data_IF_046605030625
#
_entry.id   IF_046605030625
#
_cell.length_a   1.000
_cell.length_b   1.000
_cell.length_c   1.000
_cell.angle_alpha   90.00
_cell.angle_beta   90.00
_cell.angle_gamma   90.00
#
_symmetry.space_group_name_H-M   'P 1'
#
loop_
_entity.id
_entity.type
_entity.pdbx_description
1 polymer ?
#
# COMPACT_ATOMS: atom_id res chain seq x y z
N UNK A 1 1.76 -15.53 -16.83
CA UNK A 1 1.26 -16.04 -15.41
C UNK A 1 0.49 -14.66 -15.30
N UNK A 2 0.34 -13.72 -14.51
CA UNK A 2 -0.16 -12.57 -15.09
C UNK A 2 -1.37 -12.09 -15.44
N UNK A 3 -0.83 -12.39 -17.20
CA UNK A 3 -1.79 -11.99 -18.23
C UNK A 3 -3.22 -12.91 -17.93
N UNK A 4 -2.72 -14.34 -17.43
CA UNK A 4 -3.85 -15.20 -17.39
C UNK A 4 -4.76 -14.88 -15.79
N UNK A 5 -4.46 -13.85 -15.07
CA UNK A 5 -5.19 -13.39 -13.68
C UNK A 5 -5.85 -12.38 -14.10
N UNK A 6 -4.99 -11.17 -14.85
CA UNK A 6 -6.12 -10.19 -14.75
C UNK A 6 -6.82 -9.85 -16.11
N UNK A 7 -7.34 -10.74 -16.94
CA UNK A 7 -8.36 -10.95 -17.86
C UNK A 7 -7.77 -10.15 -19.09
N UNK A 8 -8.50 -9.98 -19.83
CA UNK A 8 -8.76 -9.47 -20.84
C UNK A 8 -7.72 -7.63 -21.05
N UNK A 9 -8.58 -7.22 -20.00
CA UNK A 9 -8.02 -5.73 -19.41
C UNK A 9 -6.85 -5.32 -18.58
N UNK A 10 -6.24 -6.48 -18.50
CA UNK A 10 -4.90 -6.27 -17.81
C UNK A 10 -5.00 -5.51 -16.10
N UNK A 11 -4.75 -6.37 -15.09
CA UNK A 11 -4.81 -5.47 -13.99
C UNK A 11 -3.62 -5.99 -13.48
N UNK A 12 -2.58 -5.15 -12.95
CA UNK A 12 -0.84 -5.02 -12.77
C UNK A 12 -0.35 -4.24 -12.20
N UNK A 13 -1.26 -2.84 -11.60
CA UNK A 13 -0.31 -1.85 -10.92
C UNK A 13 -1.62 -1.86 -9.66
N UNK A 14 -1.08 -2.14 -9.12
CA UNK A 14 -2.27 -1.93 -7.82
C UNK A 14 -1.58 -0.84 -6.75
N UNK A 15 -2.73 -0.01 -6.22
CA UNK A 15 -2.80 1.00 -5.35
C UNK A 15 -3.38 0.69 -4.09
N UNK A 16 -2.85 0.90 -2.85
CA UNK A 16 -3.90 0.96 -1.80
C UNK A 16 -5.32 2.18 -1.95
N UNK A 17 -6.84 1.56 -1.36
CA UNK A 17 -7.61 2.48 -1.65
C UNK A 17 -8.41 3.50 -0.65
N UNK A 18 -8.62 4.59 -0.64
CA UNK A 18 -8.85 5.12 0.83
C UNK A 18 -10.69 5.46 0.55
N UNK A 19 -11.07 5.73 1.41
CA UNK A 19 -12.04 5.76 2.16
C UNK A 19 -13.00 7.38 1.09
N UNK A 20 -12.66 7.92 0.67
CA UNK A 20 -13.04 9.34 0.34
C UNK A 20 -12.12 9.59 -0.98
N UNK A 21 -12.79 10.28 -2.17
CA UNK A 21 -12.12 10.82 -3.28
C UNK A 21 -11.07 11.61 -2.67
N UNK A 22 -9.94 11.94 -2.58
CA UNK A 22 -9.04 12.80 -2.61
C UNK A 22 -8.33 13.70 -3.53
N UNK A 23 -8.20 14.86 -3.68
CA UNK A 23 -9.23 15.87 -3.41
C UNK A 23 -10.43 15.90 -3.47
N UNK A 24 -11.66 16.32 -2.99
CA UNK A 24 -12.73 16.08 -3.07
C UNK A 24 -13.38 16.95 -4.06
N UNK A 25 -13.73 16.30 -5.22
CA UNK A 25 -14.50 16.88 -6.35
C UNK A 25 -14.79 16.17 -7.30
N UNK A 26 -16.42 15.44 -6.47
CA UNK A 26 -17.16 14.79 -7.24
C UNK A 26 -17.70 14.69 -8.20
N UNK A 27 -17.63 16.02 -9.21
CA UNK A 27 -17.51 16.03 -10.63
C UNK A 27 -16.13 15.55 -11.48
N UNK A 28 -15.33 15.02 -10.81
CA UNK A 28 -14.16 14.45 -11.56
C UNK A 28 -14.83 13.09 -11.96
N UNK A 29 -14.88 12.23 -13.12
CA UNK A 29 -14.33 11.07 -13.32
C UNK A 29 -13.31 10.00 -12.61
N UNK A 30 -12.43 10.10 -11.91
CA UNK A 30 -11.73 9.75 -10.24
C UNK A 30 -12.47 9.75 -9.32
N UNK A 31 -13.70 10.26 -8.91
CA UNK A 31 -14.99 10.10 -8.17
C UNK A 31 -15.57 8.99 -8.37
N UNK A 32 -16.61 9.90 -9.19
CA UNK A 32 -17.72 9.28 -10.11
C UNK A 32 -17.42 8.06 -11.08
N UNK A 33 -16.92 7.80 -12.03
CA UNK A 33 -16.22 6.44 -12.78
C UNK A 33 -16.08 5.12 -12.29
N UNK A 34 -15.26 5.24 -11.09
CA UNK A 34 -14.69 3.96 -10.71
C UNK A 34 -15.81 3.03 -9.86
N UNK A 35 -15.20 1.70 -10.44
CA UNK A 35 -16.36 0.72 -9.79
C UNK A 35 -16.71 0.86 -8.48
N UNK A 36 -17.72 0.32 -7.91
CA UNK A 36 -18.45 -0.33 -6.35
C UNK A 36 -17.40 -1.12 -5.93
N UNK A 37 -16.95 -0.87 -5.35
CA UNK A 37 -15.73 -1.94 -3.98
C UNK A 37 -16.22 -3.65 -4.49
N UNK A 38 -15.99 -4.25 -5.31
CA UNK A 38 -15.95 -5.85 -5.40
C UNK A 38 -16.35 -7.00 -4.30
N UNK A 39 -17.63 -7.18 -3.67
CA UNK A 39 -17.93 -8.20 -3.12
C UNK A 39 -18.01 -7.68 -1.52
N UNK A 40 -18.02 -6.20 -1.47
CA UNK A 40 -18.82 -5.47 -0.37
C UNK A 40 -20.35 -5.69 -0.53
N UNK A 41 -21.14 -6.02 0.65
CA UNK A 41 -22.66 -6.25 0.90
C UNK A 41 -22.98 -4.63 1.17
N UNK A 42 -22.33 -4.11 1.71
CA UNK A 42 -22.71 -2.77 2.26
C UNK A 42 -22.56 -2.38 3.79
N UNK A 43 -22.55 -3.58 4.38
CA UNK A 43 -22.58 -3.58 6.04
C UNK A 43 -20.74 -3.95 6.28
N UNK A 44 -20.40 -4.06 5.66
CA UNK A 44 -18.87 -4.09 6.94
C UNK A 44 -18.30 -3.27 7.31
N UNK A 45 -18.91 -2.11 7.75
CA UNK A 45 -18.30 -1.08 8.51
C UNK A 45 -19.35 -0.75 9.19
N UNK A 46 -20.92 -1.41 9.40
CA UNK A 46 -21.79 -1.49 10.04
C UNK A 46 -23.23 -1.04 9.53
N UNK A 47 -24.04 -0.10 10.42
CA UNK A 47 -25.44 0.55 9.82
C UNK A 47 -24.36 1.90 9.29
N UNK A 48 -23.79 2.69 9.77
CA UNK A 48 -23.48 3.72 9.31
C UNK A 48 -23.18 3.38 7.91
N UNK A 49 -22.82 2.46 7.62
CA UNK A 49 -21.87 1.81 5.96
C UNK A 49 -22.09 3.01 4.93
N UNK A 50 -21.53 3.54 4.42
CA UNK A 50 -22.03 4.98 3.67
C UNK A 50 -22.78 5.83 3.65
N UNK A 51 -23.07 6.38 5.04
CA UNK A 51 -23.63 7.61 5.30
C UNK A 51 -23.00 8.80 5.54
N UNK A 52 -22.32 9.10 4.72
CA UNK A 52 -22.01 10.72 4.88
C UNK A 52 -20.25 10.95 5.43
N UNK A 53 -19.94 9.94 6.33
CA UNK A 53 -18.87 9.27 7.75
C UNK A 53 -18.02 9.16 6.68
N UNK A 54 -17.00 9.69 6.23
CA UNK A 54 -15.25 9.03 5.49
C UNK A 54 -15.23 8.16 6.52
N UNK A 55 -15.16 7.20 8.07
CA UNK A 55 -14.68 6.62 8.59
C UNK A 55 -15.68 5.61 7.82
N UNK A 56 -17.01 5.47 7.91
CA UNK A 56 -17.73 4.27 7.32
C UNK A 56 -17.95 3.88 5.41
N UNK A 57 -17.04 4.73 5.30
CA UNK A 57 -17.35 4.41 3.46
C UNK A 57 -16.06 3.11 2.90
N UNK A 58 -17.26 2.83 2.20
CA UNK A 58 -15.75 1.73 1.48
C UNK A 58 -14.67 2.16 0.93
N UNK A 59 -14.06 1.54 0.85
CA UNK A 59 -12.44 2.16 0.47
C UNK A 59 -12.45 1.71 -1.47
N UNK A 60 -13.18 2.82 -1.75
CA UNK A 60 -13.57 2.86 -2.77
C UNK A 60 -12.47 3.38 -4.19
N UNK A 61 -11.92 4.92 -3.31
CA UNK A 61 -10.55 5.63 -4.29
C UNK A 61 -9.71 5.04 -4.28
N UNK A 62 -8.65 5.61 -5.29
CA UNK A 62 -7.53 5.57 -5.35
C UNK A 62 -6.29 6.13 -4.11
N UNK A 63 -5.49 5.48 -3.57
CA UNK A 63 -4.50 6.29 -2.33
C UNK A 63 -2.98 6.02 -3.00
N UNK A 64 -2.77 7.39 -3.89
CA UNK A 64 -1.19 7.35 -4.36
C UNK A 64 -0.37 7.06 -3.48
N UNK A 65 0.38 7.20 -2.23
CA UNK A 65 1.31 6.79 -1.34
C UNK A 65 1.65 5.34 -1.52
N UNK A 66 0.79 4.69 -2.16
CA UNK A 66 1.06 2.72 -2.42
C UNK A 66 1.25 2.72 -4.08
N UNK A 67 2.06 2.20 -4.20
CA UNK A 67 1.87 1.81 -5.40
C UNK A 67 2.68 0.55 -5.98
N UNK A 68 1.99 -0.65 -6.20
CA UNK A 68 3.06 -1.95 -6.86
C UNK A 68 2.61 -2.48 -8.36
N UNK A 69 3.78 -2.62 -9.19
CA UNK A 69 3.73 -3.09 -10.27
C UNK A 69 4.58 -3.38 -11.37
N UNK A 70 4.72 -4.17 -12.40
CA UNK A 70 5.71 -4.61 -13.33
C UNK A 70 6.28 -2.84 -14.09
N UNK A 71 7.85 -3.17 -13.69
CA UNK A 71 8.27 -1.66 -14.04
C UNK A 71 8.19 -0.98 -14.88
N UNK A 72 8.02 -1.68 -16.10
CA UNK A 72 7.09 -1.47 -17.49
C UNK A 72 5.76 -0.55 -17.76
N UNK A 73 4.96 -1.21 -17.07
CA UNK A 73 3.61 -0.39 -16.60
C UNK A 73 3.76 0.43 -15.23
N UNK A 74 4.10 0.53 -14.83
CA UNK A 74 4.62 1.63 -13.68
C UNK A 74 5.31 2.84 -14.63
N UNK A 75 6.04 2.61 -15.10
CA UNK A 75 6.45 3.64 -16.07
C UNK A 75 5.60 4.58 -17.22
N UNK A 76 5.18 3.72 -17.97
CA UNK A 76 3.88 4.16 -18.91
C UNK A 76 3.27 5.01 -18.06
N UNK A 77 2.37 4.43 -17.02
CA UNK A 77 1.16 5.25 -16.32
C UNK A 77 2.14 6.65 -15.26
N UNK A 78 3.14 6.78 -14.67
CA UNK A 78 4.00 7.81 -14.56
C UNK A 78 4.09 8.92 -15.77
N UNK A 79 4.29 8.11 -17.11
CA UNK A 79 4.57 9.13 -18.30
C UNK A 79 2.91 9.83 -18.15
N UNK A 80 1.70 9.27 -18.66
CA UNK A 80 0.75 9.36 -18.79
C UNK A 80 0.71 10.57 -17.65
N UNK A 81 0.63 10.26 -16.38
CA UNK A 81 0.25 11.48 -15.56
C UNK A 81 1.34 12.64 -15.76
N UNK A 82 2.50 12.25 -15.86
CA UNK A 82 3.05 13.71 -16.61
C UNK A 82 3.13 14.89 -17.85
N UNK A 83 1.91 13.62 -18.61
CA UNK A 83 1.58 14.19 -19.64
C UNK A 83 -0.28 14.68 -19.32
N UNK A 84 -0.73 14.36 -18.40
CA UNK A 84 -1.63 15.12 -17.47
C UNK A 84 -1.57 16.44 -16.75
N UNK A 85 -0.22 16.25 -16.24
CA UNK A 85 0.14 17.37 -15.55
C UNK A 85 0.60 18.81 -16.49
N UNK A 86 0.51 18.42 -17.50
CA UNK A 86 1.57 19.04 -18.72
C UNK A 86 0.17 19.92 -19.04
N UNK A 87 -0.94 19.28 -19.77
CA UNK A 87 -2.02 19.73 -20.30
C UNK A 87 -2.72 20.31 -19.03
N UNK A 88 -3.37 19.74 -18.00
CA UNK A 88 -4.06 20.79 -16.80
C UNK A 88 -3.88 21.65 -15.96
N UNK A 89 -2.01 21.34 -15.64
CA UNK A 89 -1.28 22.60 -14.78
C UNK A 89 -2.07 24.06 -14.54
N UNK A 90 -2.70 23.90 -13.52
CA UNK A 90 -3.43 25.64 -12.91
C UNK A 90 -2.34 26.02 -11.60
N UNK A 91 -1.47 27.14 -12.10
CA UNK A 91 -0.41 27.46 -10.76
C UNK A 91 -1.83 27.88 -9.63
N UNK A 92 -2.96 28.62 -9.75
CA UNK A 92 -3.56 29.22 -9.27
C UNK A 92 -4.38 28.04 -7.94
N UNK A 93 -4.65 26.55 -8.51
CA UNK A 93 -5.20 25.35 -8.49
C UNK A 93 -4.11 25.06 -6.93
N UNK A 94 -5.00 25.00 -5.44
CA UNK A 94 -4.81 24.45 -4.64
C UNK A 94 -3.82 23.18 -4.37
N UNK A 95 -4.20 22.23 -5.35
CA UNK A 95 -4.13 21.08 -4.90
C UNK A 95 -3.39 20.80 -6.32
N UNK A 96 -2.62 21.50 -7.04
CA UNK A 96 -1.61 21.81 -8.24
C UNK A 96 0.31 21.01 -8.42
N UNK A 97 0.07 20.73 -7.06
CA UNK A 97 1.18 19.57 -6.77
C UNK A 97 1.23 18.52 -6.25
N UNK A 98 0.05 18.10 -6.31
CA UNK A 98 -0.74 16.64 -6.13
C UNK A 98 -0.79 15.56 -6.40
N UNK A 99 0.02 14.53 -6.13
CA UNK A 99 0.77 13.44 -6.59
C UNK A 99 -1.08 12.34 -6.93
N UNK A 100 -1.89 13.02 -5.70
CA UNK A 100 -3.13 12.11 -5.71
C UNK A 100 -3.99 12.52 -6.51
N UNK A 101 -3.97 13.48 -6.53
CA UNK A 101 -4.97 13.81 -7.81
C UNK A 101 -4.55 13.81 -9.29
N UNK A 102 -3.34 13.81 -9.67
CA UNK A 102 -3.34 13.36 -11.14
C UNK A 102 -2.96 11.75 -11.11
N UNK A 103 -2.67 11.00 -10.19
CA UNK A 103 -2.99 9.63 -10.35
C UNK A 103 -3.92 8.93 -10.89
N UNK A 104 -4.90 9.65 -9.50
CA UNK A 104 -6.34 9.73 -9.18
C UNK A 104 -6.99 9.86 -10.27
N UNK A 105 -6.78 10.80 -11.67
CA UNK A 105 -7.44 11.13 -12.53
C UNK A 105 -7.24 10.19 -13.86
N UNK A 106 -5.97 10.05 -13.84
CA UNK A 106 -5.09 8.94 -14.79
C UNK A 106 -5.99 7.84 -14.57
N UNK A 107 -6.38 7.04 -13.34
CA UNK A 107 -7.09 6.11 -13.02
C UNK A 107 -8.58 6.22 -13.61
N UNK A 108 -9.18 7.73 -13.48
CA UNK A 108 -10.55 8.45 -13.53
C UNK A 108 -10.65 7.65 -15.52
N UNK A 109 -10.07 8.30 -16.18
CA UNK A 109 -9.65 8.21 -17.66
C UNK A 109 -9.74 6.42 -17.92
N UNK A 110 -9.07 5.94 -17.28
CA UNK A 110 -9.40 4.57 -17.79
C UNK A 110 -10.42 3.48 -17.05
N UNK A 111 -11.07 4.36 -16.29
CA UNK A 111 -12.56 3.40 -15.99
C UNK A 111 -13.88 4.08 -16.80
N UNK A 112 -13.46 5.52 -17.19
CA UNK A 112 -13.88 5.93 -18.83
C UNK A 112 -14.24 5.75 -19.78
N UNK A 113 -12.51 4.79 -20.18
CA UNK A 113 -12.47 3.72 -21.40
C UNK A 113 -13.51 2.87 -21.12
N UNK A 114 -12.95 2.25 -19.88
CA UNK A 114 -14.40 0.66 -19.78
C UNK A 114 -15.23 0.99 -19.74
N UNK A 115 -15.90 2.23 -19.24
CA UNK A 115 -17.60 1.99 -19.31
C UNK A 115 -17.73 2.59 -20.76
N UNK A 116 -16.73 3.22 -21.70
CA UNK A 116 -17.02 3.51 -22.93
C UNK A 116 -16.80 1.90 -23.73
N UNK A 117 -16.36 0.92 -23.14
CA UNK A 117 -16.24 -1.09 -24.31
C UNK A 117 -16.89 -1.21 -23.43
N UNK A 118 -17.60 -0.77 -22.27
CA UNK A 118 -19.14 -1.40 -21.99
C UNK A 118 -20.51 -1.57 -22.57
N UNK A 119 -20.41 0.21 -22.78
CA UNK A 119 -21.34 0.14 -23.82
C UNK A 119 -21.48 -0.15 -24.95
N UNK A 120 -20.32 0.20 -25.88
CA UNK A 120 -20.40 0.00 -27.33
C UNK A 120 -20.71 -2.18 -27.54
N UNK A 121 -19.66 -2.99 -26.41
CA UNK A 121 -20.33 -4.22 -26.28
C UNK A 121 -21.47 -4.59 -26.05
N UNK A 122 -22.52 -3.42 -25.14
CA UNK A 122 -23.74 -3.38 -24.72
C UNK A 122 -24.53 -2.27 -24.50
N UNK A 123 -25.35 -1.58 -25.25
CA UNK A 123 -25.93 -0.13 -24.51
C UNK A 123 -26.55 0.14 -23.51
N UNK A 124 -26.88 -1.38 -23.37
CA UNK A 124 -27.82 -0.98 -21.72
C UNK A 124 -27.48 -1.72 -20.79
N UNK A 125 -25.79 -1.63 -21.16
CA UNK A 125 -25.10 -1.91 -19.73
C UNK A 125 -25.06 -0.74 -18.73
N UNK A 126 -25.61 -1.05 -17.46
CA UNK A 126 -25.77 -0.22 -16.47
C UNK A 126 -24.36 0.03 -15.91
N UNK A 127 -23.85 0.97 -16.54
CA UNK A 127 -22.48 2.19 -15.64
C UNK A 127 -22.68 2.65 -14.74
N UNK A 128 -21.80 3.30 -14.35
CA UNK A 128 -21.45 4.66 -13.73
C UNK A 128 -21.76 5.35 -14.28
N UNK A 129 -22.48 6.43 -13.83
CA UNK A 129 -23.14 8.01 -14.38
C UNK A 129 -22.46 9.16 -13.79
N UNK A 130 -21.94 10.61 -14.51
CA UNK A 130 -21.54 11.27 -14.05
C UNK A 130 -23.00 12.40 -13.30
N UNK A 131 -22.59 12.94 -12.22
CA UNK A 131 -23.54 13.90 -11.42
C UNK A 131 -24.01 14.81 -12.48
N UNK A 132 -24.78 15.61 -12.04
CA UNK A 132 -25.51 16.61 -13.03
C UNK A 132 -24.32 17.84 -13.13
N UNK A 133 -23.68 18.31 -13.00
CA UNK A 133 -22.07 18.79 -12.98
C UNK A 133 -21.09 17.87 -13.42
N UNK A 134 -21.28 16.91 -13.48
CA UNK A 134 -19.85 15.86 -13.97
C UNK A 134 -19.56 16.36 -14.87
N UNK A 135 -17.41 16.34 -15.02
CA UNK A 135 -17.16 16.03 -15.86
C UNK A 135 -17.07 14.78 -16.92
N UNK A 136 -16.86 15.16 -17.83
CA UNK A 136 -16.75 13.89 -18.62
C UNK A 136 -16.10 14.30 -20.00
N UNK A 137 -14.18 14.11 -19.70
CA UNK A 137 -13.77 14.44 -20.90
C UNK A 137 -13.48 13.43 -22.37
N UNK A 138 -13.47 14.28 -23.15
CA UNK A 138 -13.61 13.60 -24.56
C UNK A 138 -12.24 12.74 -24.62
N UNK A 139 -12.55 11.13 -24.76
CA UNK A 139 -11.34 10.36 -24.89
C UNK A 139 -11.02 10.55 -26.36
N UNK A 140 -10.13 10.82 -26.68
CA UNK A 140 -9.10 10.45 -28.35
C UNK A 140 -8.89 9.44 -28.69
N UNK A 141 -10.11 8.78 -29.92
CA UNK A 141 -9.91 7.03 -30.30
C UNK A 141 -8.54 6.74 -30.32
N UNK A 142 -7.69 7.71 -30.73
CA UNK A 142 -6.02 7.23 -31.13
C UNK A 142 -5.49 6.94 -30.22
N UNK A 143 -5.66 7.48 -28.93
CA UNK A 143 -5.09 6.54 -27.36
C UNK A 143 -5.66 5.67 -26.56
N UNK A 144 -5.10 4.91 -25.67
CA UNK A 144 -5.32 3.81 -25.17
C UNK A 144 -5.23 4.30 -23.84
N UNK A 145 -6.63 4.68 -22.88
CA UNK A 145 -6.27 4.59 -21.93
C UNK A 145 -6.06 3.78 -20.70
N UNK A 146 -6.46 2.33 -21.17
CA UNK A 146 -6.04 1.14 -20.08
C UNK A 146 -4.51 1.20 -19.82
N UNK A 147 -4.46 2.18 -18.34
CA UNK A 147 -3.20 1.81 -17.52
C UNK A 147 -3.31 0.86 -16.62
N UNK A 148 -3.76 -0.37 -16.77
CA UNK A 148 -3.69 -1.23 -16.44
C UNK A 148 -3.72 -1.28 -14.29
N UNK A 149 -4.56 -0.08 -14.28
CA UNK A 149 -4.56 0.02 -12.73
C UNK A 149 -5.15 -0.81 -12.01
N UNK A 150 -5.88 -0.75 -10.49
CA UNK A 150 -6.42 -2.08 -9.86
C UNK A 150 -6.12 -1.33 -8.59
N UNK A 151 -7.25 -1.86 -7.81
CA UNK A 151 -7.16 -1.48 -6.35
C UNK A 151 -7.04 -2.41 -5.61
N UNK A 152 -6.28 -2.51 -4.56
CA UNK A 152 -6.33 -3.45 -2.82
C UNK A 152 -7.28 -2.75 -2.13
N UNK A 153 -8.69 -3.10 -2.62
CA UNK A 153 -10.03 -2.80 -2.07
C UNK A 153 -9.94 -3.49 -0.33
N UNK A 154 -9.43 -4.26 -0.30
CA UNK A 154 -9.52 -5.42 0.89
C UNK A 154 -7.95 -5.10 2.07
N UNK A 155 -7.07 -4.44 1.58
CA UNK A 155 -6.48 -4.28 2.20
C UNK A 155 -5.46 -5.38 2.57
N UNK A 156 -4.82 -6.58 1.22
CA UNK A 156 -4.15 -7.53 1.44
C UNK A 156 -2.83 -7.09 1.02
N UNK A 157 -2.60 -5.79 0.91
CA UNK A 157 -0.99 -5.56 0.35
C UNK A 157 -0.20 -4.23 1.17
N UNK A 158 -1.80 -3.09 1.15
CA UNK A 158 -1.47 -1.79 1.57
C UNK A 158 -2.66 -1.52 2.43
N UNK A 159 -2.52 -0.91 3.20
CA UNK A 159 -3.54 -0.38 4.74
C UNK A 159 -3.38 1.04 4.71
N UNK A 160 -4.37 1.92 4.11
CA UNK A 160 -4.30 3.89 4.21
C UNK A 160 -4.87 3.94 5.55
N UNK A 161 -4.59 4.50 6.20
CA UNK A 161 -5.24 5.37 7.82
C UNK A 161 -6.26 5.95 7.53
N UNK A 162 -6.55 7.17 6.66
CA UNK A 162 -7.28 8.31 6.56
C UNK A 162 -8.80 7.41 6.44
N UNK A 163 -9.96 7.42 7.58
CA UNK A 163 -10.89 6.84 8.36
C UNK A 163 -10.53 5.09 8.68
N UNK A 164 -9.95 4.96 8.91
CA UNK A 164 -9.46 3.85 8.96
C UNK A 164 -9.40 3.30 10.67
N UNK A 165 -9.18 4.66 11.89
CA UNK A 165 -8.99 4.88 13.35
C UNK A 165 -9.96 3.64 13.69
N UNK A 166 -10.84 3.38 13.66
CA UNK A 166 -12.03 2.85 14.41
C UNK A 166 -11.72 0.72 13.86
N UNK A 167 -11.17 0.98 12.75
CA UNK A 167 -11.26 -0.33 12.38
C UNK A 167 -10.00 -1.11 11.89
N UNK A 168 -8.78 -0.47 11.80
CA UNK A 168 -7.69 -1.03 12.50
C UNK A 168 -7.23 -1.41 13.94
N UNK A 169 -6.39 -2.00 14.08
CA UNK A 169 -6.07 -2.82 15.44
C UNK A 169 -4.40 -3.45 15.46
N UNK A 170 -3.68 -2.89 16.35
CA UNK A 170 -2.58 -3.73 16.58
C UNK A 170 -2.42 -4.81 17.65
N UNK A 171 -2.36 -6.03 16.95
CA UNK A 171 -2.57 -7.11 18.01
C UNK A 171 -1.55 -8.14 18.35
N UNK A 172 -1.48 -8.92 19.26
CA UNK A 172 -0.56 -9.81 19.23
C UNK A 172 -1.60 -11.14 19.56
N UNK A 173 -0.82 -12.25 18.33
CA UNK A 173 -1.41 -13.47 18.28
C UNK A 173 -1.06 -14.73 19.22
N UNK A 174 -1.30 -14.65 20.39
CA UNK A 174 -1.22 -15.27 21.34
C UNK A 174 -1.99 -16.41 21.47
N UNK A 175 -3.15 -16.61 20.49
CA UNK A 175 -3.57 -17.79 20.54
C UNK A 175 -3.78 -19.06 20.44
N UNK A 176 -4.27 -20.00 19.78
CA UNK A 176 -3.95 -21.21 19.28
C UNK A 176 -3.74 -21.04 17.38
N UNK A 177 -2.76 -21.87 17.38
CA UNK A 177 -2.41 -21.32 15.25
C UNK A 177 -2.22 -20.04 15.49
N UNK A 178 -1.47 -18.96 16.15
CA UNK A 178 -1.34 -17.34 15.73
C UNK A 178 -2.66 -16.92 15.41
N UNK A 179 -3.44 -16.85 16.82
CA UNK A 179 -4.97 -16.32 16.39
C UNK A 179 -5.20 -15.29 17.23
N UNK A 180 -5.89 -14.18 17.36
CA UNK A 180 -6.83 -13.55 18.35
C UNK A 180 -7.98 -13.38 17.94
N UNK A 181 -8.46 -13.41 19.40
CA UNK A 181 -10.66 -12.92 19.32
C UNK A 181 -10.97 -11.31 18.73
N UNK A 182 -11.29 -11.44 18.39
CA UNK A 182 -12.07 -10.47 17.54
C UNK A 182 -13.62 -10.01 18.38
N UNK A 183 -13.55 -9.07 19.42
CA UNK A 183 -14.62 -9.22 19.96
C UNK A 183 -15.91 -7.79 19.48
N UNK A 184 -15.22 -7.45 18.54
CA UNK A 184 -16.39 -6.28 17.59
C UNK A 184 -17.15 -6.42 16.86
N UNK A 185 -18.56 -5.91 17.56
CA UNK A 185 -19.83 -6.40 16.87
C UNK A 185 -20.32 -4.86 16.04
N UNK A 186 -19.22 -4.66 14.82
CA UNK A 186 -19.54 -3.54 14.18
C UNK A 186 -20.51 -3.16 12.93
N UNK A 187 -21.01 -4.90 12.80
CA UNK A 187 -22.34 -4.87 12.39
C UNK A 187 -23.81 -4.87 13.19
N UNK A 188 -23.32 -4.12 14.41
CA UNK A 188 -24.38 -4.14 15.10
C UNK A 188 -25.67 -5.51 14.76
N UNK A 189 -24.80 -6.47 14.69
CA UNK A 189 -26.09 -7.98 14.63
C UNK A 189 -26.21 -8.32 15.97
N UNK A 190 -27.75 -8.99 15.86
CA UNK A 190 -28.07 -9.37 17.40
C UNK A 190 -27.24 -10.40 17.64
N UNK A 191 -27.32 -11.28 16.23
CA UNK A 191 -26.46 -12.51 16.26
C UNK A 191 -24.86 -12.99 16.41
N UNK A 192 -24.18 -11.75 16.44
CA UNK A 192 -22.49 -11.53 16.52
C UNK A 192 -22.37 -12.67 17.07
N UNK A 193 -21.01 -13.48 17.07
CA UNK A 193 -20.51 -14.25 17.29
C UNK A 193 -19.10 -13.72 17.51
N UNK A 194 -18.18 -13.38 18.44
CA UNK A 194 -16.67 -13.35 18.18
C UNK A 194 -15.96 -14.33 17.49
N UNK A 195 -15.31 -13.87 16.55
CA UNK A 195 -14.13 -14.53 15.86
C UNK A 195 -12.86 -14.76 16.30
N UNK A 196 -12.28 -15.62 15.22
CA UNK A 196 -10.35 -16.01 15.69
C UNK A 196 -10.15 -14.81 13.89
N UNK A 197 -9.23 -13.88 14.63
CA UNK A 197 -8.06 -13.22 13.19
C UNK A 197 -6.99 -13.94 13.61
N UNK A 198 -6.59 -14.73 12.49
CA UNK A 198 -5.44 -15.71 12.30
C UNK A 198 -4.31 -14.41 11.47
N UNK A 199 -3.20 -14.70 12.06
CA UNK A 199 -2.06 -13.89 11.65
C UNK A 199 -1.58 -15.15 9.72
N UNK A 200 -1.57 -14.18 8.86
CA UNK A 200 -1.20 -14.96 7.55
C UNK A 200 0.11 -15.42 7.55
N UNK A 201 -0.40 -16.81 6.45
CA UNK A 201 1.01 -17.95 6.56
C UNK A 201 2.11 -16.90 5.73
N UNK A 202 1.88 -16.54 5.43
CA UNK A 202 2.68 -15.56 4.11
C UNK A 202 4.09 -15.16 5.07
N UNK A 203 3.13 -13.88 5.76
CA UNK A 203 3.54 -13.42 7.12
C UNK A 203 4.19 -13.88 7.96
N UNK A 204 4.17 -15.08 8.50
CA UNK A 204 4.53 -16.08 9.17
C UNK A 204 5.60 -16.27 8.69
N UNK A 205 5.79 -16.94 7.07
CA UNK A 205 7.13 -17.27 6.54
C UNK A 205 8.08 -16.46 6.10
N UNK A 206 7.75 -15.10 5.80
CA UNK A 206 8.67 -13.88 6.22
C UNK A 206 9.44 -13.60 7.08
N UNK A 207 8.63 -13.51 8.57
CA UNK A 207 9.42 -13.57 9.77
C UNK A 207 10.45 -14.83 10.15
N UNK A 208 9.82 -16.04 10.09
CA UNK A 208 10.60 -17.15 10.24
C UNK A 208 12.02 -17.08 9.50
N UNK A 209 11.95 -16.30 8.33
CA UNK A 209 13.31 -16.21 6.92
C UNK A 209 13.93 -15.22 8.01
N UNK A 210 13.32 -14.09 8.54
CA UNK A 210 14.43 -12.68 8.89
C UNK A 210 14.85 -13.52 10.23
N UNK A 211 13.76 -14.22 11.13
CA UNK A 211 13.98 -14.46 12.49
C UNK A 211 15.87 -15.75 12.28
N UNK A 212 15.68 -16.19 10.88
CA UNK A 212 16.38 -17.36 10.65
C UNK A 212 18.12 -16.52 10.19
N UNK A 213 17.84 -15.32 9.74
CA UNK A 213 18.96 -14.29 8.88
C UNK A 213 19.57 -13.86 10.00
N UNK A 214 18.82 -13.43 11.47
CA UNK A 214 19.56 -12.17 11.98
C UNK A 214 19.57 -12.57 13.44
N UNK A 215 20.78 -12.33 13.78
CA UNK A 215 21.59 -12.65 14.87
C UNK A 215 21.54 -11.95 16.18
N UNK A 216 20.09 -11.94 16.73
CA UNK A 216 20.00 -10.92 18.02
C UNK A 216 18.83 -11.73 19.07
N UNK A 217 19.53 -11.97 20.43
CA UNK A 217 18.93 -12.84 21.37
C UNK A 217 17.75 -11.85 21.82
N UNK A 218 17.74 -11.13 21.66
CA UNK A 218 16.56 -10.42 22.04
C UNK A 218 14.95 -10.21 21.44
N UNK A 219 15.20 -10.87 19.97
CA UNK A 219 14.66 -11.29 19.51
C UNK A 219 13.56 -12.59 19.55
N UNK A 220 14.23 -13.61 20.45
CA UNK A 220 13.78 -15.00 21.38
C UNK A 220 14.46 -16.04 20.99
N UNK A 221 14.48 -16.93 21.56
CA UNK A 221 14.64 -18.37 21.27
C UNK A 221 14.19 -19.16 19.99
N UNK A 222 13.01 -18.52 19.87
CA UNK A 222 12.15 -19.63 18.39
C UNK A 222 11.59 -18.32 17.54
N UNK A 223 11.13 -17.86 16.74
CA UNK A 223 10.31 -17.42 16.06
C UNK A 223 8.87 -17.65 16.29
N UNK A 224 9.00 -18.36 17.00
CA UNK A 224 7.26 -18.28 17.67
C UNK A 224 7.05 -17.45 18.59
N UNK A 225 8.03 -17.08 19.53
CA UNK A 225 7.94 -16.69 21.03
C UNK A 225 8.49 -15.42 20.10
N UNK A 226 9.18 -14.90 18.95
CA UNK A 226 9.01 -13.34 18.21
C UNK A 226 7.61 -12.88 18.11
N UNK A 227 6.62 -14.13 17.09
CA UNK A 227 5.38 -13.55 16.84
C UNK A 227 4.52 -13.35 17.89
N UNK A 228 4.73 -14.11 18.67
CA UNK A 228 3.47 -14.25 19.94
C UNK A 228 4.20 -12.89 20.98
N UNK A 229 5.14 -11.70 20.80
CA UNK A 229 5.37 -11.03 21.98
C UNK A 229 5.48 -9.61 21.35
N UNK A 230 5.21 -10.08 19.69
CA UNK A 230 5.49 -8.83 18.65
C UNK A 230 3.88 -8.13 18.56
N UNK A 231 3.70 -7.61 18.25
CA UNK A 231 2.45 -6.45 17.82
C UNK A 231 2.25 -6.80 16.17
N UNK A 232 1.02 -6.78 15.75
CA UNK A 232 1.25 -6.49 14.40
C UNK A 232 -0.59 -5.69 13.59
N UNK A 233 0.00 -4.68 12.78
CA UNK A 233 -1.51 -3.92 12.73
C UNK A 233 -2.31 -4.73 11.78
N UNK A 234 -3.77 -4.84 11.99
CA UNK A 234 -4.15 -5.40 11.25
C UNK A 234 -5.95 -4.88 11.36
N UNK A 235 -6.34 -4.99 9.76
CA UNK A 235 -7.83 -4.66 9.44
C UNK A 235 -8.64 -5.77 10.12
N UNK A 236 -9.15 -5.53 10.84
CA UNK A 236 -10.69 -6.26 11.36
C UNK A 236 -11.72 -6.10 10.73
N UNK A 237 -12.20 -5.35 9.61
CA UNK A 237 -13.36 -5.24 8.78
C UNK A 237 -12.79 -6.26 7.61
N UNK A 238 -11.81 -7.14 7.01
CA UNK A 238 -11.39 -7.49 5.76
C UNK A 238 -10.62 -8.51 6.43
N UNK A 239 -10.40 -8.68 7.39
CA UNK A 239 -10.08 -9.67 8.32
C UNK A 239 -8.04 -9.96 8.05
N UNK A 240 -7.49 -9.00 7.51
CA UNK A 240 -6.05 -9.03 6.91
C UNK A 240 -4.99 -8.13 7.97
N UNK A 241 -3.62 -9.21 8.25
CA UNK A 241 -2.58 -8.44 8.79
C UNK A 241 -2.02 -7.75 7.56
N UNK A 242 -1.76 -6.62 7.65
CA UNK A 242 -0.90 -6.01 6.40
C UNK A 242 0.59 -5.59 6.29
N UNK A 243 0.99 -6.06 4.92
CA UNK A 243 2.62 -5.31 5.39
C UNK A 243 3.08 -4.33 4.95
N UNK A 244 2.00 -3.52 4.57
CA UNK A 244 2.53 -2.54 4.04
C UNK A 244 1.61 -1.17 5.11
N UNK A 245 1.92 0.05 6.20
CA UNK A 245 0.95 1.19 6.12
C UNK A 245 1.19 2.43 5.43
N UNK A 246 0.16 3.18 4.78
CA UNK A 246 0.49 4.05 4.56
C UNK A 246 -0.53 5.55 5.21
N UNK A 247 0.44 6.06 6.39
CA UNK A 247 -0.36 6.78 7.39
C UNK A 247 -0.89 8.89 6.15
N UNK A 248 -2.19 7.99 5.82
CA UNK A 248 -2.90 9.56 5.05
C UNK A 248 -3.69 10.22 6.12
N UNK A 249 -3.71 11.53 6.20
CA UNK A 249 -4.84 12.64 6.96
C UNK A 249 -3.22 12.57 7.99
N UNK A 250 -4.09 12.39 9.38
CA UNK A 250 -3.56 12.37 10.96
C UNK A 250 -2.63 11.99 10.76
N UNK A 251 -1.59 12.80 10.34
CA UNK A 251 -0.07 11.99 10.42
C UNK A 251 0.44 11.81 12.41
N UNK A 252 0.10 12.24 13.08
CA UNK A 252 0.30 12.26 13.98
C UNK A 252 0.41 10.69 14.81
N UNK A 253 -0.38 9.49 13.94
CA UNK A 253 -0.81 8.11 13.80
C UNK A 253 0.68 7.48 14.27
N UNK A 254 1.83 8.24 13.44
CA UNK A 254 2.85 7.72 12.96
C UNK A 254 3.57 7.69 14.31
N UNK A 255 3.89 8.81 15.52
CA UNK A 255 4.12 8.66 16.60
C UNK A 255 3.79 7.33 17.56
N UNK A 256 2.52 7.46 17.12
CA UNK A 256 1.61 5.97 17.94
C UNK A 256 2.29 4.72 17.31
N UNK A 257 2.66 4.43 16.15
CA UNK A 257 2.56 3.35 15.36
C UNK A 257 4.08 3.04 15.23
N UNK A 258 5.10 3.94 15.07
CA UNK A 258 6.32 3.66 15.12
C UNK A 258 6.73 2.67 16.20
N UNK A 259 6.77 2.66 17.34
CA UNK A 259 7.20 2.46 18.47
C UNK A 259 6.52 0.57 18.51
N UNK A 260 5.81 0.70 17.67
CA UNK A 260 4.66 -0.59 17.65
C UNK A 260 5.36 -1.85 16.82
N UNK A 261 5.92 -1.48 15.67
CA UNK A 261 6.35 -1.84 14.42
C UNK A 261 7.06 -2.96 15.17
N UNK A 262 6.64 -4.05 14.92
CA UNK A 262 7.35 -5.59 15.00
C UNK A 262 8.95 -5.51 14.74
N UNK A 263 9.51 -4.90 14.01
CA UNK A 263 10.92 -4.36 13.55
C UNK A 263 11.38 -3.50 14.44
N UNK A 264 10.76 -2.36 14.83
CA UNK A 264 11.39 -1.43 15.67
C UNK A 264 12.33 -1.99 16.92
N UNK A 265 12.42 -2.58 17.93
CA UNK A 265 13.31 -3.02 19.05
C UNK A 265 14.78 -3.72 18.23
N UNK A 266 14.18 -4.23 16.75
CA UNK A 266 15.49 -4.92 16.50
C UNK A 266 16.30 -4.09 15.55
N UNK A 267 15.89 -2.82 14.89
CA UNK A 267 16.38 -2.31 13.61
C UNK A 267 17.65 -2.44 13.51
N UNK A 268 18.41 -2.16 14.31
CA UNK A 268 19.79 -2.07 14.14
C UNK A 268 20.56 -3.58 14.05
N UNK A 269 19.94 -4.73 14.56
CA UNK A 269 20.28 -5.86 14.40
C UNK A 269 19.76 -6.36 12.81
N UNK A 270 18.75 -5.77 12.38
CA UNK A 270 18.24 -6.44 10.73
C UNK A 270 18.88 -5.62 10.02
N UNK A 271 19.44 -4.05 10.03
CA UNK A 271 19.97 -3.15 9.28
C UNK A 271 21.41 -4.31 9.45
N UNK A 272 22.28 -4.55 10.41
CA UNK A 272 23.51 -5.29 9.88
C UNK A 272 23.23 -6.92 9.73
N UNK A 273 22.16 -7.00 9.72
CA UNK A 273 21.78 -8.75 9.14
C UNK A 273 21.41 -8.64 7.45
N UNK A 274 20.86 -7.55 7.06
CA UNK A 274 20.83 -7.05 5.85
C UNK A 274 21.96 -6.59 5.05
N UNK A 275 23.07 -5.75 5.94
CA UNK A 275 24.66 -5.42 4.94
C UNK A 275 25.22 -6.82 4.89
N UNK A 276 25.16 -7.25 6.35
CA UNK A 276 26.28 -8.90 5.66
C UNK A 276 25.58 -9.91 4.83
N UNK A 277 24.43 -10.25 4.85
CA UNK A 277 23.71 -10.84 3.75
C UNK A 277 24.07 -10.64 2.50
N UNK A 278 24.16 -8.69 2.42
CA UNK A 278 24.20 -8.28 0.77
C UNK A 278 25.33 -8.49 0.39
N UNK A 279 26.19 -8.10 1.50
CA UNK A 279 27.77 -8.52 1.27
C UNK A 279 28.31 -9.35 1.01
N UNK A 280 27.69 -10.87 1.29
CA UNK A 280 28.47 -12.22 0.88
C UNK A 280 27.83 -12.31 -0.46
N UNK A 281 27.24 -11.30 -1.22
CA UNK A 281 26.78 -11.22 -2.82
C UNK A 281 24.90 -12.06 -2.61
N UNK A 282 24.68 -12.26 -1.61
CA UNK A 282 23.54 -13.38 -1.50
C UNK A 282 22.11 -12.53 -2.18
N UNK A 283 21.11 -13.23 -2.54
CA UNK A 283 20.45 -12.76 -3.13
C UNK A 283 18.97 -12.47 -1.87
N UNK A 284 17.80 -11.69 -2.73
CA UNK A 284 16.88 -11.22 -2.11
C UNK A 284 16.58 -12.25 -1.37
N UNK A 285 16.44 -13.57 -0.85
CA UNK A 285 16.10 -14.55 -0.21
C UNK A 285 16.42 -16.01 -0.67
N UNK A 286 16.46 -17.03 0.21
CA UNK A 286 17.17 -18.21 -0.08
C UNK A 286 16.20 -19.55 -1.20
N UNK A 287 15.04 -19.23 -1.37
CA UNK A 287 14.23 -19.68 -2.53
C UNK A 287 14.00 -18.85 -3.38
N UNK A 288 14.09 -19.49 -4.58
CA UNK A 288 13.41 -18.88 -5.43
C UNK A 288 11.93 -17.56 -5.52
N UNK A 289 11.57 -16.77 -6.06
CA UNK A 289 10.35 -16.33 -5.88
C UNK A 289 9.62 -16.33 -7.42
N UNK A 290 8.81 -16.87 -7.92
CA UNK A 290 8.38 -17.11 -8.99
C UNK A 290 9.28 -17.52 -10.01
N UNK A 291 9.83 -18.71 -9.50
CA UNK A 291 11.43 -19.20 -9.95
C UNK A 291 12.46 -18.48 -10.87
N UNK A 292 12.56 -17.43 -9.80
CA UNK A 292 13.48 -16.18 -10.15
C UNK A 292 14.61 -16.16 -8.68
N UNK A 293 15.49 -15.67 -9.76
CA UNK A 293 16.51 -15.01 -8.20
C UNK A 293 16.45 -13.62 -8.47
N UNK A 294 16.67 -13.21 -7.13
CA UNK A 294 16.05 -11.54 -7.08
C UNK A 294 17.25 -11.01 -6.57
N UNK A 295 18.13 -10.09 -6.94
CA UNK A 295 18.99 -9.55 -6.73
C UNK A 295 19.15 -7.92 -6.34
N UNK A 296 19.65 -7.06 -5.38
CA UNK A 296 19.55 -5.72 -4.95
C UNK A 296 20.14 -5.14 -6.67
N UNK A 297 19.59 -3.78 -6.69
CA UNK A 297 20.14 -2.73 -8.16
C UNK A 297 21.28 -2.23 -8.20
N UNK A 298 21.48 -2.28 -6.82
CA UNK A 298 23.10 -1.77 -6.14
C UNK A 298 23.45 -2.52 -5.27
N UNK A 299 24.48 -2.78 -5.19
CA UNK A 299 25.93 -3.52 -4.14
C UNK A 299 25.46 -2.18 -3.39
N UNK A 300 25.57 -2.78 -1.80
CA UNK A 300 26.17 -1.62 -0.97
C UNK A 300 27.38 -1.13 -0.73
N UNK A 301 27.66 -0.06 -1.17
CA UNK A 301 29.29 0.28 -0.54
C UNK A 301 29.73 -0.93 0.08
N UNK A 302 31.41 -0.73 -0.06
CA UNK A 302 32.63 -2.04 0.37
C UNK A 302 33.16 -0.97 1.81
N UNK A 303 32.61 -0.53 2.14
CA UNK A 303 33.62 0.27 3.49
C UNK A 303 32.01 0.91 4.56
N UNK A 304 30.99 0.50 3.18
CA UNK A 304 29.37 0.42 4.57
C UNK A 304 30.05 0.23 6.13
N UNK A 305 29.82 0.74 6.79
CA UNK A 305 29.41 0.09 8.47
C UNK A 305 28.53 -0.59 8.74
N UNK A 306 27.84 -1.57 9.37
CA UNK A 306 26.80 -2.23 9.56
C UNK A 306 25.28 -1.58 10.81
N UNK A 307 26.58 -0.22 10.90
CA UNK A 307 25.50 0.74 11.58
C UNK A 307 25.18 1.59 10.28
N UNK A 308 25.54 2.09 9.38
CA UNK A 308 25.19 2.78 8.11
C UNK A 308 24.01 2.03 7.03
N UNK A 309 22.99 1.93 7.98
CA UNK A 309 21.54 1.77 6.91
C UNK A 309 21.21 3.31 6.23
N UNK A 310 20.40 3.20 4.77
CA UNK A 310 20.75 4.38 4.35
C UNK A 310 19.98 4.19 3.06
N UNK A 311 20.27 4.98 1.64
CA UNK A 311 19.73 5.68 0.66
C UNK A 311 20.46 5.19 -0.43
N UNK A 312 19.91 4.73 -1.84
CA UNK A 312 20.81 5.23 -3.18
C UNK A 312 19.99 6.59 -3.19
N UNK A 313 21.09 7.18 -3.95
CA UNK A 313 20.66 8.76 -4.48
C UNK A 313 20.97 8.87 -5.90
N UNK A 314 20.19 9.26 -6.86
CA UNK A 314 20.30 9.47 -7.95
C UNK A 314 20.81 11.12 -8.75
N UNK A 315 20.83 11.96 -7.34
CA UNK A 315 21.11 13.18 -7.19
C UNK A 315 22.09 13.67 -8.13
N UNK A 316 22.89 12.76 -8.18
CA UNK A 316 24.38 13.01 -8.60
C UNK A 316 24.13 14.25 -10.30
N UNK A 317 24.80 15.39 -10.37
CA UNK A 317 24.41 16.11 -11.18
C UNK A 317 25.03 15.40 -13.20
N UNK A 318 25.20 14.26 -13.22
CA UNK A 318 25.55 13.20 -14.16
C UNK A 318 24.69 12.46 -14.58
N UNK A 319 23.55 12.88 -14.13
CA UNK A 319 22.35 11.64 -14.64
C UNK A 319 22.95 10.01 -14.43
N UNK A 320 24.62 9.78 -14.20
CA UNK A 320 25.14 8.13 -14.25
C UNK A 320 25.58 7.50 -12.97
N UNK A 321 26.01 8.72 -12.64
CA UNK A 321 25.98 7.82 -10.47
C UNK A 321 25.19 7.54 -9.44
N UNK A 322 24.69 6.69 -9.50
CA UNK A 322 23.91 6.29 -8.26
C UNK A 322 25.02 6.67 -6.91
N UNK A 323 24.40 7.39 -6.03
CA UNK A 323 25.52 6.77 -4.83
C UNK A 323 24.45 6.87 -3.25
N UNK A 324 25.74 6.20 -2.65
CA UNK A 324 24.80 6.09 -1.23
C UNK A 324 25.09 7.08 -0.10
N UNK A 325 23.59 7.59 0.28
CA UNK A 325 23.61 8.29 1.72
C UNK A 325 23.10 7.24 2.71
N UNK A 326 24.19 7.60 3.61
CA UNK A 326 24.11 6.90 5.13
C UNK A 326 23.29 7.72 5.60
N UNK A 327 22.30 6.71 6.72
CA UNK A 327 21.72 7.52 8.03
C UNK A 327 22.03 8.37 8.54
N UNK A 328 23.64 8.99 8.97
CA UNK A 328 24.46 9.73 9.56
C UNK A 328 24.37 10.76 8.83
N UNK A 329 23.66 11.07 7.50
CA UNK A 329 23.79 12.19 6.77
C UNK A 329 22.09 12.24 6.92
N UNK A 330 21.41 11.48 6.32
CA UNK A 330 19.89 11.52 6.36
C UNK A 330 19.06 11.72 7.81
N UNK A 331 19.43 11.16 8.51
CA UNK A 331 18.41 11.02 9.25
C UNK A 331 19.26 11.26 11.36
N UNK A 332 20.51 11.92 11.33
CA UNK A 332 21.61 11.80 12.41
C UNK A 332 20.86 12.20 14.09
N UNK A 333 20.11 13.12 13.68
CA UNK A 333 19.39 13.82 14.79
C UNK A 333 18.08 13.26 14.84
N UNK A 334 17.61 12.07 14.22
CA UNK A 334 16.45 11.23 14.82
C UNK A 334 16.85 9.77 15.47
N UNK A 335 17.69 9.37 15.37
CA UNK A 335 18.90 8.31 15.92
C UNK A 335 18.02 7.63 16.97
N UNK A 336 17.98 8.45 18.08
CA UNK A 336 17.06 8.35 18.79
C UNK A 336 15.55 7.51 19.03
N UNK A 337 15.07 8.38 18.13
CA UNK A 337 13.84 8.48 17.98
C UNK A 337 13.27 6.86 17.01
N UNK A 338 14.31 6.97 16.01
CA UNK A 338 13.91 6.00 14.82
C UNK A 338 14.56 4.03 15.17
N UNK A 339 15.48 4.09 16.72
CA UNK A 339 16.03 3.24 17.14
C UNK A 339 15.46 2.75 18.29
N UNK A 340 14.76 3.61 19.11
CA UNK A 340 14.53 3.77 20.80
C UNK A 340 15.13 3.58 21.41
N UNK A 341 16.27 4.65 20.89
CA UNK A 341 17.69 4.52 22.59
C UNK A 341 17.27 6.26 23.25
N UNK A 342 16.96 6.12 24.34
CA UNK A 342 16.77 6.83 24.87
C UNK A 342 18.06 6.71 25.80
#
# INVERSE_FOLDING_TARGET
MAEKLAGPLGRHIFFGADKVCWPVDWRRPACWAVPPVPNMDGREFGPLTNTEDMAFNHPRWLNSGTIMGPIKEVREMFRATLDLINEVYDPEYEFRESDQFYLSDVWGLQELERIQMQKEENPEAVVMQPPEDGWVPNLEPAYSYNFHIAMDYWSLMFQTWAGYAEWVDWRKFIGPLYSVEVTQNHRNNSDFVPWSLHMQADGMRSLKRIFNSTSDETMGATVNELIRKSEFGANIVTKQTFPLLHVTGEKGALDAFWPRLWFFPYGRSLIRSAINWFQAEEHYGPELIDNRVWYPAHPYPKDIRESDGGAWSDASNDNATVYWLGFDELCAEHHSILFGED
#
